data_IF_687959404640
#
_entry.id   IF_687959404640
#
_cell.length_a   1.000
_cell.length_b   1.000
_cell.length_c   1.000
_cell.angle_alpha   90.00
_cell.angle_beta   90.00
_cell.angle_gamma   90.00
#
_symmetry.space_group_name_H-M   'P 1'
#
loop_
_entity.id
_entity.type
_entity.pdbx_description
1 polymer ?
#
# COMPACT_ATOMS: atom_id res chain seq x y z
N UNK A 1 -28.09 -7.50 -23.50
CA UNK A 1 -26.95 -7.06 -22.75
C UNK A 1 -26.65 -5.56 -22.83
N UNK A 2 -26.52 -4.88 -22.03
CA UNK A 2 -25.93 -3.65 -21.90
C UNK A 2 -24.52 -3.45 -21.69
N UNK A 3 -23.63 -3.25 -22.87
CA UNK A 3 -22.23 -2.98 -22.33
C UNK A 3 -22.43 -1.89 -21.16
N UNK A 4 -21.46 -2.35 -20.36
CA UNK A 4 -20.95 -1.52 -19.08
C UNK A 4 -19.75 -0.17 -19.96
N UNK A 5 -20.17 0.74 -19.99
CA UNK A 5 -19.51 2.03 -19.79
C UNK A 5 -17.80 2.13 -20.16
N UNK A 6 -17.46 1.35 -18.71
CA UNK A 6 -16.01 1.52 -18.35
C UNK A 6 -15.25 -0.18 -18.87
N UNK A 7 -16.38 -0.75 -20.28
CA UNK A 7 -15.88 -1.85 -20.85
C UNK A 7 -14.69 -3.33 -20.08
N UNK A 8 -15.08 -3.14 -18.57
CA UNK A 8 -14.74 -4.00 -17.82
C UNK A 8 -15.37 -5.56 -17.86
N UNK A 9 -14.34 -6.65 -18.01
CA UNK A 9 -15.10 -7.78 -17.59
C UNK A 9 -15.97 -8.17 -16.18
N UNK A 10 -16.46 -8.92 -15.85
CA UNK A 10 -17.30 -8.75 -14.58
C UNK A 10 -16.07 -9.31 -13.51
N UNK A 11 -14.85 -10.11 -13.89
CA UNK A 11 -13.73 -10.22 -13.18
C UNK A 11 -12.38 -8.94 -12.77
N UNK A 12 -12.16 -8.15 -14.16
CA UNK A 12 -11.66 -7.04 -13.93
C UNK A 12 -12.47 -5.91 -12.83
N UNK A 13 -14.00 -5.94 -13.29
CA UNK A 13 -14.57 -5.05 -12.00
C UNK A 13 -14.73 -5.55 -10.32
N UNK A 14 -14.02 -7.06 -10.62
CA UNK A 14 -14.24 -7.39 -9.04
C UNK A 14 -12.75 -7.89 -8.40
N UNK A 15 -11.80 -7.86 -8.89
CA UNK A 15 -10.66 -7.11 -8.23
C UNK A 15 -10.22 -5.71 -8.61
N UNK A 16 -10.73 -4.96 -8.98
CA UNK A 16 -11.02 -3.57 -9.04
C UNK A 16 -11.96 -3.14 -7.64
N UNK A 17 -12.94 -4.15 -7.25
CA UNK A 17 -13.74 -3.45 -6.02
C UNK A 17 -13.38 -3.98 -5.02
N UNK A 18 -12.62 -5.53 -5.27
CA UNK A 18 -11.48 -5.77 -3.55
C UNK A 18 -10.03 -5.09 -3.48
N UNK A 19 -9.76 -4.20 -4.54
CA UNK A 19 -8.57 -2.85 -4.20
C UNK A 19 -8.81 -2.22 -4.11
N UNK A 20 -9.80 -1.53 -4.17
CA UNK A 20 -10.87 -0.48 -3.50
C UNK A 20 -10.99 -0.94 -1.69
N UNK A 21 -11.56 -1.35 -1.47
CA UNK A 21 -11.80 -2.15 -0.18
C UNK A 21 -10.66 -2.21 0.90
N UNK A 22 -9.64 -3.04 -0.09
CA UNK A 22 -8.49 -2.90 1.30
C UNK A 22 -7.81 -1.55 1.42
N UNK A 23 -7.97 -0.89 0.39
CA UNK A 23 -6.89 0.49 0.23
C UNK A 23 -7.95 0.95 1.03
N UNK A 24 -9.32 1.29 1.14
CA UNK A 24 -10.04 1.73 2.22
C UNK A 24 -9.82 1.51 3.40
N UNK A 25 -9.64 0.31 4.02
CA UNK A 25 -9.31 -0.20 5.28
C UNK A 25 -7.91 0.09 5.38
N UNK A 26 -6.84 -0.15 4.70
CA UNK A 26 -5.77 0.26 4.96
C UNK A 26 -5.79 2.03 5.82
N UNK A 27 -6.85 2.85 4.56
CA UNK A 27 -6.45 3.99 5.14
C UNK A 27 -7.68 4.42 6.71
N UNK A 28 -8.71 3.55 7.11
CA UNK A 28 -9.32 3.71 8.09
C UNK A 28 -7.99 3.06 9.43
N UNK A 29 -7.22 1.83 9.18
CA UNK A 29 -6.54 2.00 9.86
C UNK A 29 -5.46 2.63 10.59
N UNK A 30 -4.82 3.79 8.82
CA UNK A 30 -4.12 4.52 9.52
C UNK A 30 -4.34 5.64 9.49
N UNK A 31 -5.50 6.19 9.86
CA UNK A 31 -6.46 7.08 10.16
C UNK A 31 -6.28 6.17 12.00
N UNK A 32 -6.34 5.17 12.29
CA UNK A 32 -6.59 4.66 13.99
C UNK A 32 -5.23 4.76 14.63
N UNK A 33 -4.15 4.87 13.42
CA UNK A 33 -2.67 4.64 14.43
C UNK A 33 -2.38 5.97 14.70
N UNK A 34 -2.87 7.35 13.72
CA UNK A 34 -2.28 8.34 13.33
C UNK A 34 -2.64 9.19 14.67
N UNK A 35 -3.84 8.92 15.53
CA UNK A 35 -4.93 9.35 16.76
C UNK A 35 -4.47 8.41 17.89
N UNK A 36 -4.07 6.95 17.46
CA UNK A 36 -3.67 6.23 19.03
C UNK A 36 -2.54 5.68 19.43
N UNK A 37 -1.49 5.90 18.21
CA UNK A 37 -0.13 5.17 18.21
C UNK A 37 -0.39 3.52 17.39
N UNK A 38 0.37 2.93 16.96
CA UNK A 38 0.81 1.58 16.45
C UNK A 38 0.36 0.57 17.53
N UNK A 39 0.89 1.01 18.83
CA UNK A 39 0.31 -0.56 20.04
C UNK A 39 -0.89 -0.36 20.79
N UNK A 40 -1.74 0.60 20.04
CA UNK A 40 -3.14 0.73 20.86
C UNK A 40 -3.98 -0.23 20.39
N UNK A 41 -5.29 -1.14 21.20
CA UNK A 41 -5.97 -1.44 20.66
C UNK A 41 -7.35 -1.06 20.85
N UNK A 42 -8.46 -2.40 20.47
CA UNK A 42 -10.06 -1.82 20.88
C UNK A 42 -10.29 -2.47 21.83
N UNK A 43 -11.03 -2.06 23.05
CA UNK A 43 -10.85 -2.16 24.23
C UNK A 43 -11.82 -3.65 24.44
N UNK A 44 -12.48 -3.66 23.35
CA UNK A 44 -13.24 -5.21 22.97
C UNK A 44 -12.70 -6.23 22.39
N UNK A 45 -11.07 -6.10 21.67
CA UNK A 45 -10.09 -6.78 21.55
C UNK A 45 -8.59 -6.20 21.74
N UNK A 46 -8.76 -6.53 23.38
CA UNK A 46 -6.89 -6.23 23.66
C UNK A 46 -5.83 -6.95 23.30
N UNK A 47 -6.15 -7.94 22.33
CA UNK A 47 -5.12 -8.82 21.81
C UNK A 47 -4.56 -8.65 20.72
N UNK A 48 -5.26 -7.63 19.89
CA UNK A 48 -4.82 -6.79 18.26
C UNK A 48 -4.44 -5.87 18.43
N UNK A 49 -3.31 -5.36 17.94
CA UNK A 49 -2.81 -3.80 18.24
C UNK A 49 -2.98 -3.53 16.74
N UNK A 50 -3.13 -1.97 16.79
CA UNK A 50 -3.00 -1.51 15.09
C UNK A 50 -2.42 -1.64 14.58
N UNK A 51 -1.02 -2.06 14.65
CA UNK A 51 0.17 -3.09 13.63
C UNK A 51 -0.51 -3.76 13.45
N UNK A 52 -0.97 -4.90 14.14
CA UNK A 52 -1.33 -6.11 13.66
C UNK A 52 -2.61 -6.04 12.75
N UNK A 53 -3.54 -5.11 13.15
CA UNK A 53 -4.23 -4.74 11.84
C UNK A 53 -3.89 -3.98 10.42
N UNK A 54 -3.07 -3.22 10.75
CA UNK A 54 -2.12 -2.68 9.79
C UNK A 54 -1.61 -3.83 8.88
N UNK A 55 -0.90 -4.56 9.32
CA UNK A 55 -0.03 -6.05 8.42
C UNK A 55 -1.01 -6.75 8.25
N UNK A 56 -2.61 -6.90 8.98
CA UNK A 56 -3.41 -7.81 8.19
C UNK A 56 -3.84 -6.92 6.61
N UNK A 57 -4.17 -5.77 6.59
CA UNK A 57 -4.65 -5.20 5.66
C UNK A 57 -3.79 -4.95 4.50
N UNK A 58 -2.64 -4.75 4.96
CA UNK A 58 -1.34 -4.69 3.82
C UNK A 58 -1.30 -6.31 3.88
N UNK A 59 -1.54 -6.76 3.99
CA UNK A 59 -1.12 -8.11 3.17
C UNK A 59 -2.31 -8.80 2.32
N UNK A 60 -3.44 -8.80 2.88
CA UNK A 60 -4.69 -8.78 2.31
C UNK A 60 -4.80 -7.90 0.83
N UNK A 61 -4.34 -6.59 0.72
CA UNK A 61 -4.18 -5.42 -0.49
C UNK A 61 -2.84 -6.37 -0.75
N UNK A 62 -1.82 -6.99 -1.12
CA UNK A 62 -0.90 -7.13 -1.78
C UNK A 62 -1.09 -8.56 -2.16
N UNK A 63 -2.14 -9.34 -1.40
CA UNK A 63 -2.85 -10.52 -2.18
C UNK A 63 -4.09 -9.96 -3.19
N UNK A 64 -4.27 -9.08 -3.25
CA UNK A 64 -5.21 -8.87 -4.39
C UNK A 64 -4.32 -7.81 -5.59
N UNK A 65 -3.62 -7.26 -4.98
CA UNK A 65 -2.02 -6.74 -6.12
C UNK A 65 -1.63 -8.03 -7.00
N UNK A 66 -1.46 -8.81 -6.41
CA UNK A 66 -0.95 -9.99 -6.98
C UNK A 66 -2.22 -10.89 -7.92
N UNK A 67 -3.27 -10.72 -7.33
CA UNK A 67 -4.42 -11.50 -8.22
C UNK A 67 -4.67 -10.49 -9.64
N UNK A 68 -4.40 -9.37 -9.41
CA UNK A 68 -4.85 -8.09 -10.70
C UNK A 68 -3.45 -8.39 -11.45
N UNK A 69 -2.50 -8.81 -10.98
CA UNK A 69 -1.55 -8.94 -12.01
C UNK A 69 -1.04 -10.21 -12.43
N UNK A 70 -2.18 -11.30 -11.91
CA UNK A 70 -2.14 -12.91 -12.51
C UNK A 70 -3.20 -12.99 -13.52
N UNK A 71 -4.31 -11.74 -13.33
CA UNK A 71 -5.17 -11.58 -14.21
C UNK A 71 -4.84 -10.73 -15.26
N UNK A 72 -3.82 -10.56 -15.64
CA UNK A 72 -3.35 -9.35 -16.44
C UNK A 72 -4.27 -8.00 -16.18
N UNK A 73 -4.41 -7.56 -15.68
CA UNK A 73 -5.17 -6.20 -15.10
C UNK A 73 -3.90 -5.28 -14.49
N UNK A 74 -2.54 -5.23 -14.09
CA UNK A 74 -1.35 -4.94 -14.13
C UNK A 74 -0.16 -5.41 -14.44
N UNK A 75 0.70 -4.71 -14.50
CA UNK A 75 2.17 -5.79 -14.53
C UNK A 75 2.36 -5.46 -12.29
N UNK A 76 2.99 -6.80 -12.20
CA UNK A 76 3.61 -6.70 -11.13
C UNK A 76 5.60 -5.40 -11.31
N UNK A 77 5.56 -4.80 -10.17
CA UNK A 77 6.88 -3.83 -10.16
C UNK A 77 7.87 -4.45 -9.95
N UNK A 78 8.74 -4.27 -10.72
CA UNK A 78 10.48 -5.10 -10.71
C UNK A 78 10.72 -4.44 -9.50
N UNK A 79 11.93 -5.53 -8.75
CA UNK A 79 13.09 -4.72 -7.97
C UNK A 79 13.93 -3.36 -8.48
N UNK A 80 14.17 -3.65 -9.60
CA UNK A 80 14.59 -2.17 -10.22
C UNK A 80 14.05 -1.15 -10.10
N UNK A 81 12.63 -0.74 -10.21
CA UNK A 81 11.72 0.03 -9.91
C UNK A 81 11.91 0.66 -8.66
N UNK A 82 12.02 -0.17 -7.52
CA UNK A 82 11.99 0.34 -6.38
C UNK A 82 13.04 1.20 -5.77
N UNK A 83 13.86 1.11 -5.46
CA UNK A 83 15.25 2.23 -5.62
C UNK A 83 14.57 3.68 -5.96
N UNK A 84 14.11 3.72 -6.91
CA UNK A 84 14.02 4.85 -8.00
C UNK A 84 12.30 5.53 -7.22
N UNK A 85 11.64 4.64 -6.98
CA UNK A 85 10.23 5.04 -6.31
C UNK A 85 10.52 5.66 -4.87
N UNK A 86 11.39 4.67 -3.98
CA UNK A 86 11.62 5.04 -2.76
C UNK A 86 11.86 6.27 -2.67
N UNK A 87 13.34 6.50 -3.48
CA UNK A 87 13.86 7.93 -3.54
C UNK A 87 12.90 8.94 -3.72
N UNK A 88 12.10 8.89 -4.98
CA UNK A 88 10.52 10.15 -5.33
C UNK A 88 9.73 10.26 -4.11
N UNK A 89 9.87 9.14 -3.64
CA UNK A 89 8.66 9.09 -2.67
C UNK A 89 9.45 9.66 -1.25
N UNK A 90 10.69 9.58 -0.68
CA UNK A 90 11.35 10.56 0.66
C UNK A 90 11.48 11.80 -0.29
N UNK A 91 11.83 12.06 -1.22
CA UNK A 91 11.49 13.68 -1.55
C UNK A 91 11.17 14.88 -0.76
N UNK A 92 9.84 13.91 -0.44
CA UNK A 92 9.13 15.41 0.07
C UNK A 92 8.85 14.45 1.87
N UNK A 93 9.40 13.30 1.84
CA UNK A 93 9.46 13.45 3.68
C UNK A 93 10.03 14.28 4.15
N UNK A 94 9.64 14.89 5.76
CA UNK A 94 10.21 15.96 6.53
C UNK A 94 11.51 14.94 7.67
N UNK A 95 11.03 13.49 7.71
CA UNK A 95 12.06 12.58 8.39
C UNK A 95 12.48 11.80 7.76
N UNK A 96 13.80 11.99 7.60
CA UNK A 96 14.69 11.29 6.79
C UNK A 96 15.81 11.02 7.88
N UNK A 97 16.34 9.74 7.99
CA UNK A 97 17.22 9.02 8.97
C UNK A 97 18.58 9.59 8.10
N UNK A 98 19.94 10.20 9.06
CA UNK A 98 21.05 10.83 8.55
C UNK A 98 21.75 9.50 7.74
N UNK A 99 21.48 8.57 7.54
CA UNK A 99 22.04 7.54 7.01
C UNK A 99 21.86 7.33 5.49
N UNK A 100 20.73 7.79 4.70
CA UNK A 100 20.45 7.59 3.76
C UNK A 100 21.18 9.27 3.02
N UNK A 101 21.54 10.02 3.81
CA UNK A 101 22.34 11.15 3.19
C UNK A 101 23.56 11.44 2.75
N UNK A 102 24.40 10.17 2.75
CA UNK A 102 25.90 9.66 2.12
C UNK A 102 25.80 9.71 0.51
N UNK A 103 24.39 8.45 0.01
CA UNK A 103 25.06 7.92 -0.73
C UNK A 103 24.08 8.95 -1.86
N UNK A 104 24.54 10.74 -2.01
CA UNK A 104 23.90 11.34 -2.71
C UNK A 104 25.21 12.15 -3.46
N UNK A 105 26.61 12.26 -2.73
CA UNK A 105 27.84 12.87 -2.54
C UNK A 105 28.62 12.50 -3.43
N UNK A 106 28.72 11.23 -3.94
CA UNK A 106 29.67 10.68 -4.99
C UNK A 106 29.12 11.01 -6.31
N UNK A 107 29.21 12.27 -6.79
CA UNK A 107 28.17 12.09 -8.20
C UNK A 107 28.84 13.79 -8.71
N UNK A 108 29.99 14.40 -8.01
CA UNK A 108 29.88 15.59 -8.39
C UNK A 108 31.62 16.38 -8.01
N UNK A 109 32.20 15.77 -8.68
CA UNK A 109 33.40 16.64 -9.40
C UNK A 109 34.14 16.21 -10.29
#
# INVERSE_FOLDING_TARGET
MSEHYNKLSPAEAERLAMLAEEAGEIVQIVGKILRHGYESFHPADPATSNRDLLMKELRDFVVVYTLMAQGGDICLATIDEFPKAILQKLRYAHHQSSENSEAGKAGGV
#
